data_IF_056610741593
#
_entry.id   IF_056610741593
#
_cell.length_a   1.000
_cell.length_b   1.000
_cell.length_c   1.000
_cell.angle_alpha   90.00
_cell.angle_beta   90.00
_cell.angle_gamma   90.00
#
_symmetry.space_group_name_H-M   'P 1'
#
loop_
_entity.id
_entity.type
_entity.pdbx_description
1 polymer ?
#
# COMPACT_ATOMS: atom_id res chain seq x y z
N UNK A 1 -39.77 17.59 -15.51
CA UNK A 1 -38.30 17.81 -15.45
C UNK A 1 -37.70 16.81 -14.65
N UNK A 2 -36.81 15.89 -15.08
CA UNK A 2 -36.50 15.05 -14.75
C UNK A 2 -34.30 14.87 -13.88
N UNK A 3 -34.53 15.44 -12.96
CA UNK A 3 -33.08 15.63 -12.66
C UNK A 3 -32.21 14.37 -13.16
N UNK A 4 -31.38 13.90 -13.77
CA UNK A 4 -30.11 13.30 -14.38
C UNK A 4 -29.37 13.49 -12.82
N UNK A 5 -29.25 12.44 -11.76
CA UNK A 5 -28.28 12.08 -11.22
C UNK A 5 -26.84 11.48 -11.77
N UNK A 6 -25.97 12.53 -11.75
CA UNK A 6 -24.28 11.85 -12.25
C UNK A 6 -23.53 10.89 -11.51
N UNK A 7 -23.19 9.65 -12.22
CA UNK A 7 -22.62 9.38 -11.22
C UNK A 7 -21.29 9.13 -10.48
N UNK A 8 -20.42 8.71 -9.43
CA UNK A 8 -19.24 9.23 -8.67
C UNK A 8 -18.11 8.80 -10.09
N UNK A 9 -17.58 9.74 -10.23
CA UNK A 9 -16.30 9.45 -11.35
C UNK A 9 -15.70 8.58 -10.51
N UNK A 10 -15.65 7.35 -10.62
CA UNK A 10 -14.29 6.58 -10.48
C UNK A 10 -12.95 7.11 -10.90
N UNK A 11 -12.17 7.72 -10.08
CA UNK A 11 -10.75 8.17 -9.90
C UNK A 11 -9.63 7.65 -10.49
N UNK A 12 -9.37 7.78 -11.89
CA UNK A 12 -8.67 7.33 -13.11
C UNK A 12 -7.58 8.08 -12.84
N UNK A 13 -7.22 8.44 -11.60
CA UNK A 13 -5.63 9.36 -11.26
C UNK A 13 -4.87 8.03 -11.90
N UNK A 14 -4.25 8.27 -12.88
CA UNK A 14 -2.80 7.49 -13.13
C UNK A 14 -1.93 7.32 -12.10
N UNK A 15 -1.41 6.33 -11.67
CA UNK A 15 -0.15 6.59 -10.40
C UNK A 15 0.63 7.10 -10.88
N UNK A 16 1.16 8.56 -10.29
CA UNK A 16 2.56 8.99 -10.63
C UNK A 16 3.39 8.27 -9.90
N UNK A 17 4.58 8.56 -10.70
CA UNK A 17 6.07 7.38 -10.58
C UNK A 17 6.32 7.61 -9.01
N UNK A 18 6.05 6.86 -8.25
CA UNK A 18 5.78 6.64 -6.79
C UNK A 18 7.40 6.06 -6.33
N UNK A 19 8.21 7.14 -5.70
CA UNK A 19 9.67 6.55 -5.22
C UNK A 19 9.19 5.37 -4.03
N UNK A 20 9.97 5.15 -3.78
CA UNK A 20 9.73 3.89 -2.39
C UNK A 20 8.97 4.83 -1.29
N UNK A 21 9.88 6.19 -1.11
CA UNK A 21 9.51 6.83 -0.17
C UNK A 21 7.87 7.82 0.31
N UNK A 22 7.62 7.65 -1.50
CA UNK A 22 6.20 8.03 -2.14
C UNK A 22 5.05 6.49 -1.17
N UNK A 23 5.53 5.53 -1.42
CA UNK A 23 4.80 4.60 -0.76
C UNK A 23 4.53 4.56 0.49
N UNK A 24 5.87 4.70 1.13
CA UNK A 24 6.16 4.56 2.84
C UNK A 24 5.24 5.11 3.43
N UNK A 25 4.99 6.45 2.57
CA UNK A 25 3.88 7.85 2.82
C UNK A 25 2.79 7.60 2.94
N UNK A 26 2.37 6.89 1.99
CA UNK A 26 0.95 6.22 1.65
C UNK A 26 0.37 5.31 2.53
N UNK A 27 1.24 4.08 3.04
CA UNK A 27 1.59 3.16 4.17
C UNK A 27 1.07 3.90 5.32
N UNK A 28 1.65 4.93 5.84
CA UNK A 28 1.88 5.72 7.18
C UNK A 28 0.45 6.06 7.01
N UNK A 29 0.19 6.73 6.25
CA UNK A 29 -1.36 7.70 5.91
C UNK A 29 -2.56 6.68 5.95
N UNK A 30 -2.12 5.24 5.50
CA UNK A 30 -3.20 3.96 6.15
C UNK A 30 -3.19 3.40 7.15
N UNK A 31 -2.35 3.39 7.90
CA UNK A 31 -1.97 2.87 9.07
C UNK A 31 -2.14 3.31 10.23
N UNK A 32 -1.99 5.51 9.69
CA UNK A 32 -2.97 5.55 11.37
C UNK A 32 -4.33 5.75 10.66
N UNK A 33 -5.14 4.16 10.81
CA UNK A 33 -6.13 4.65 10.97
C UNK A 33 -6.42 3.50 11.89
N UNK A 34 -7.61 3.81 13.14
CA UNK A 34 -8.12 3.05 14.17
C UNK A 34 -7.16 3.05 15.73
N UNK A 35 -6.78 4.08 15.42
CA UNK A 35 -6.06 4.72 17.09
C UNK A 35 -5.15 4.41 17.52
N UNK A 36 -3.72 3.49 16.74
CA UNK A 36 -2.11 2.65 16.33
C UNK A 36 -1.70 4.23 16.58
N UNK A 37 -1.79 4.88 17.02
CA UNK A 37 -0.19 6.10 16.56
C UNK A 37 0.69 5.68 16.58
N UNK A 38 0.92 5.26 15.05
CA UNK A 38 2.12 4.78 14.43
C UNK A 38 2.54 5.92 13.94
N UNK A 39 4.10 6.36 14.08
CA UNK A 39 4.96 7.50 13.68
C UNK A 39 5.29 7.51 12.44
N UNK A 40 5.19 8.16 11.34
CA UNK A 40 5.44 8.11 9.98
C UNK A 40 7.07 7.29 9.93
N UNK A 41 7.94 7.71 10.81
CA UNK A 41 9.11 6.93 11.05
C UNK A 41 9.34 5.90 11.55
N UNK A 42 8.19 5.21 12.53
CA UNK A 42 8.35 4.20 13.07
C UNK A 42 7.72 2.91 11.53
N UNK A 43 6.11 3.69 10.48
CA UNK A 43 6.51 2.99 9.52
C UNK A 43 7.07 2.41 8.61
N UNK A 44 7.83 3.75 8.32
CA UNK A 44 8.91 3.52 7.35
C UNK A 44 10.28 2.54 8.12
N UNK A 45 10.55 2.21 9.04
CA UNK A 45 11.44 1.44 9.74
C UNK A 45 11.14 0.24 9.54
N UNK A 46 9.47 -0.02 10.06
CA UNK A 46 9.34 -1.94 9.40
C UNK A 46 9.10 -2.05 8.46
N UNK A 47 8.40 -1.10 7.20
CA UNK A 47 9.03 -1.28 5.88
C UNK A 47 10.08 -1.94 5.41
N UNK A 48 11.22 -0.85 5.98
CA UNK A 48 13.09 -1.04 6.03
C UNK A 48 13.10 -2.82 6.31
N UNK A 49 13.07 -3.21 7.75
CA UNK A 49 13.16 -4.65 7.95
C UNK A 49 12.42 -5.56 7.26
N UNK A 50 11.13 -5.07 6.75
CA UNK A 50 10.77 -5.99 5.81
C UNK A 50 11.40 -6.20 4.26
N UNK A 51 11.72 -5.32 4.01
CA UNK A 51 12.89 -5.53 2.54
C UNK A 51 14.30 -5.87 3.14
N UNK A 52 14.65 -5.65 4.06
CA UNK A 52 15.99 -6.43 4.59
C UNK A 52 15.78 -7.88 4.79
N UNK A 53 14.52 -8.48 5.74
CA UNK A 53 14.19 -9.72 5.85
C UNK A 53 14.17 -10.58 4.62
N UNK A 54 13.60 -9.72 3.43
CA UNK A 54 13.59 -10.18 1.78
C UNK A 54 14.51 -10.39 1.12
N UNK A 55 15.30 -9.62 1.62
CA UNK A 55 16.93 -9.71 1.24
C UNK A 55 17.73 -10.92 1.80
N UNK A 56 17.33 -11.43 2.83
CA UNK A 56 17.88 -13.05 3.04
C UNK A 56 17.41 -14.05 2.66
N UNK A 57 16.35 -13.64 1.39
CA UNK A 57 15.91 -15.15 0.17
C UNK A 57 16.23 -14.77 -1.02
N UNK A 58 16.63 -15.89 -1.89
CA UNK A 58 16.78 -15.79 -3.32
C UNK A 58 15.40 -14.43 -3.78
N UNK A 59 16.09 -14.35 -5.02
CA UNK A 59 14.99 -13.25 -5.39
C UNK A 59 13.99 -13.70 -5.99
N UNK A 60 13.48 -14.84 -6.76
CA UNK A 60 12.54 -15.15 -6.87
C UNK A 60 11.65 -15.78 -5.60
N UNK A 61 11.98 -16.05 -4.29
CA UNK A 61 11.30 -16.35 -3.63
C UNK A 61 10.61 -15.15 -2.81
N UNK A 62 11.61 -14.13 -2.58
CA UNK A 62 11.26 -12.78 -2.35
C UNK A 62 10.26 -12.00 -3.26
N UNK A 63 9.98 -12.11 -4.77
CA UNK A 63 9.09 -11.80 -5.17
C UNK A 63 7.77 -12.53 -4.78
N UNK A 64 8.27 -13.51 -4.88
CA UNK A 64 6.71 -14.59 -4.60
C UNK A 64 6.51 -14.31 -3.36
N UNK A 65 6.87 -14.18 -2.37
CA UNK A 65 6.09 -13.64 -1.29
C UNK A 65 5.92 -12.12 -1.39
N UNK A 66 5.93 -11.28 -1.84
CA UNK A 66 5.14 -9.96 -2.49
C UNK A 66 4.03 -10.38 -3.42
N UNK A 67 4.29 -11.22 -3.93
CA UNK A 67 2.76 -11.73 -4.97
C UNK A 67 2.03 -12.50 -4.32
N UNK A 68 2.18 -13.35 -3.20
CA UNK A 68 1.09 -13.49 -1.98
C UNK A 68 0.70 -12.72 -1.36
N UNK A 69 1.25 -12.16 -0.77
CA UNK A 69 1.17 -10.46 0.10
C UNK A 69 0.10 -9.84 -0.76
N UNK A 70 0.51 -8.85 -2.42
CA UNK A 70 -0.73 -8.38 -2.86
C UNK A 70 -1.87 -9.65 -3.56
N UNK A 71 -1.94 -10.91 -3.48
CA UNK A 71 -3.28 -11.62 -3.95
C UNK A 71 -4.07 -11.56 -1.72
N UNK A 72 -3.13 -11.18 -1.39
CA UNK A 72 -4.23 -11.36 0.64
C UNK A 72 -4.48 -10.20 0.26
N UNK A 73 -3.88 -8.64 0.08
CA UNK A 73 -4.06 -7.56 0.09
C UNK A 73 -5.69 -7.23 -0.87
N UNK A 74 -5.67 -7.95 -2.07
CA UNK A 74 -6.64 -7.84 -2.98
C UNK A 74 -8.03 -8.50 -2.16
N UNK A 75 -7.71 -9.33 -1.26
CA UNK A 75 -9.16 -10.17 -0.62
C UNK A 75 -9.63 -9.26 0.60
N UNK A 76 -8.78 -8.48 1.01
CA UNK A 76 -9.16 -7.35 1.89
C UNK A 76 -9.85 -6.19 1.59
N UNK A 77 -9.94 -6.20 0.73
CA UNK A 77 -10.68 -4.61 -0.40
C UNK A 77 -11.68 -4.93 -0.91
N UNK A 78 -12.54 -6.45 -0.81
CA UNK A 78 -13.90 -6.65 -1.18
C UNK A 78 -14.89 -6.69 -0.19
#
# INVERSE_FOLDING_TARGET
>A
MAKKKAAPKKSTAKPKPSSLGDIYNQVASRADTAGVKLNVAETKRVLACFFDVLEDHKPVEAFDFIAKGLKRAGTRRR
#
